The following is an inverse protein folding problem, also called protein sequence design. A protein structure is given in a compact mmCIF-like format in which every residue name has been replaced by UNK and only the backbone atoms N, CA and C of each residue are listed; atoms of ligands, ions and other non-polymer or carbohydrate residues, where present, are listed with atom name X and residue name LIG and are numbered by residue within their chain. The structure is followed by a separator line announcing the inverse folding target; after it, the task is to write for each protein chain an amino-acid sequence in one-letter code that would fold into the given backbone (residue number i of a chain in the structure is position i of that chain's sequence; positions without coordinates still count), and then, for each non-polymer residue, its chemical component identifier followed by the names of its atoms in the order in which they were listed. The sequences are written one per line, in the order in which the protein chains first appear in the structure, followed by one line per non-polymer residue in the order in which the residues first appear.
data_IF_334308828460
#
_entry.id   IF_334308828460
#
_cell.length_a   1.000
_cell.length_b   1.000
_cell.length_c   1.000
_cell.angle_alpha   90.00
_cell.angle_beta   90.00
_cell.angle_gamma   90.00
#
_symmetry.space_group_name_H-M   'P 1'
#
loop_
_entity.id
_entity.type
_entity.pdbx_description
1 polymer ?
#
# COMPACT_ATOMS: atom_id res chain seq x y z
N UNK A 1 -26.55 -27.09 20.67
CA UNK A 1 -25.44 -26.32 20.46
C UNK A 1 -24.25 -26.98 19.23
N UNK A 2 -23.96 -26.65 18.38
CA UNK A 2 -23.16 -26.74 17.65
C UNK A 2 -22.15 -26.54 17.62
N UNK A 3 -20.92 -27.87 17.76
CA UNK A 3 -19.69 -28.02 18.07
C UNK A 3 -18.88 -26.94 17.61
N UNK A 4 -18.37 -25.94 18.26
CA UNK A 4 -17.73 -25.33 17.55
C UNK A 4 -15.88 -26.05 17.12
N UNK A 5 -15.39 -25.13 16.20
CA UNK A 5 -14.00 -26.15 15.05
C UNK A 5 -13.74 -25.93 15.96
N UNK A 6 -12.42 -26.56 15.66
CA UNK A 6 -10.85 -26.54 15.81
C UNK A 6 -10.17 -25.43 15.39
N UNK A 7 -11.11 -24.61 14.19
CA UNK A 7 -10.17 -23.87 13.33
C UNK A 7 -11.13 -22.83 13.55
N UNK A 8 -11.87 -22.47 13.60
CA UNK A 8 -12.42 -21.14 14.64
C UNK A 8 -12.09 -20.71 15.87
N UNK A 9 -11.68 -21.97 16.68
CA UNK A 9 -11.23 -21.71 17.83
C UNK A 9 -10.00 -20.88 17.68
N UNK A 10 -9.04 -21.65 17.09
CA UNK A 10 -7.43 -21.41 16.65
C UNK A 10 -7.48 -19.67 16.26
N UNK A 11 -8.70 -19.43 15.39
CA UNK A 11 -8.21 -18.10 14.71
C UNK A 11 -8.99 -17.19 15.03
N UNK A 12 -10.09 -17.42 16.27
CA UNK A 12 -10.47 -16.44 17.26
C UNK A 12 -9.30 -16.50 18.39
N UNK A 13 -8.78 -17.02 19.18
CA UNK A 13 -7.41 -17.00 19.65
C UNK A 13 -6.54 -16.34 18.88
N UNK A 14 -6.11 -16.20 17.76
CA UNK A 14 -5.08 -15.37 17.43
C UNK A 14 -5.75 -14.11 17.04
N UNK A 15 -6.86 -14.05 16.78
CA UNK A 15 -7.78 -12.66 16.77
C UNK A 15 -7.78 -11.68 18.50
N UNK A 16 -7.66 -12.76 19.61
CA UNK A 16 -7.91 -12.09 21.06
C UNK A 16 -6.46 -11.58 20.88
N UNK A 17 -5.24 -12.36 20.59
CA UNK A 17 -4.22 -12.20 20.66
C UNK A 17 -3.55 -10.49 20.42
N UNK A 18 -4.15 -10.78 18.83
CA UNK A 18 -4.00 -9.54 18.00
C UNK A 18 -4.60 -8.52 18.56
N UNK A 19 -5.62 -8.80 19.41
CA UNK A 19 -6.30 -7.42 19.54
C UNK A 19 -6.65 -6.54 21.00
N UNK A 20 -6.14 -7.78 21.49
CA UNK A 20 -5.72 -7.60 23.11
C UNK A 20 -4.47 -7.44 23.85
N UNK A 21 -3.32 -7.86 23.35
CA UNK A 21 -2.19 -7.50 23.55
C UNK A 21 -1.53 -6.63 22.89
N UNK A 22 -0.15 -6.48 23.07
CA UNK A 22 1.26 -5.77 22.48
C UNK A 22 2.38 -6.11 23.57
N UNK A 23 3.42 -5.14 22.92
CA UNK A 23 4.57 -5.08 23.74
C UNK A 23 4.72 -4.66 25.19
N UNK A 24 3.34 -3.37 25.13
CA UNK A 24 3.26 -2.80 26.54
C UNK A 24 1.83 -3.74 27.69
N UNK A 25 1.37 -4.38 27.07
CA UNK A 25 0.13 -5.41 27.29
C UNK A 25 0.41 -6.34 27.41
N UNK A 26 0.10 -7.50 28.30
CA UNK A 26 0.36 -8.83 27.71
C UNK A 26 -1.24 -9.26 28.67
N UNK A 27 -1.88 -10.30 27.79
CA UNK A 27 -3.06 -11.28 28.44
C UNK A 27 -3.30 -12.76 28.88
N UNK A 28 -3.44 -12.49 29.77
CA UNK A 28 -3.08 -13.41 30.70
C UNK A 28 -3.99 -14.97 30.24
N UNK A 29 -3.97 -16.02 30.53
CA UNK A 29 -4.25 -17.28 30.10
C UNK A 29 -6.20 -17.08 30.50
N UNK A 30 -6.02 -16.60 31.48
CA UNK A 30 -7.58 -16.58 32.47
C UNK A 30 -8.56 -15.46 31.27
N UNK A 31 -7.72 -14.16 31.34
CA UNK A 31 -8.20 -13.18 29.94
C UNK A 31 -8.82 -13.97 28.64
N UNK A 32 -7.83 -14.56 28.35
CA UNK A 32 -8.06 -15.34 26.85
C UNK A 32 -9.72 -15.82 26.82
N UNK A 33 -9.51 -16.68 28.23
CA UNK A 33 -10.52 -17.85 28.13
C UNK A 33 -11.96 -17.19 28.35
N UNK A 34 -11.89 -15.68 29.08
CA UNK A 34 -12.83 -15.03 29.17
C UNK A 34 -13.32 -14.68 27.89
N UNK A 35 -12.12 -14.19 26.72
CA UNK A 35 -12.77 -13.46 25.68
C UNK A 35 -13.18 -14.63 24.70
N UNK A 36 -12.42 -15.74 25.01
CA UNK A 36 -13.15 -17.15 24.02
C UNK A 36 -14.43 -17.06 24.56
N UNK A 37 -14.87 -17.27 25.80
CA UNK A 37 -16.80 -17.61 26.31
C UNK A 37 -17.21 -17.03 25.86
N UNK A 38 -16.79 -15.24 25.76
CA UNK A 38 -17.68 -14.66 25.63
C UNK A 38 -18.03 -14.20 24.17
N UNK A 39 -17.41 -14.78 23.40
CA UNK A 39 -16.64 -14.55 21.52
C UNK A 39 -17.49 -16.10 21.17
N UNK A 40 -17.36 -16.81 21.71
CA UNK A 40 -17.62 -18.43 20.96
C UNK A 40 -18.53 -19.53 22.17
N UNK A 41 -18.71 -19.35 23.82
CA UNK A 41 -19.20 -19.68 24.34
C UNK A 41 -18.46 -21.06 25.01
N UNK A 42 -16.92 -20.77 24.41
CA UNK A 42 -16.27 -22.24 25.00
C UNK A 42 -14.83 -21.50 25.49
N UNK A 43 -14.43 -22.16 26.50
CA UNK A 43 -12.91 -22.39 27.60
C UNK A 43 -11.97 -22.97 26.52
N UNK A 44 -10.88 -22.91 26.34
CA UNK A 44 -9.42 -23.45 26.24
C UNK A 44 -8.74 -24.17 27.97
N UNK A 45 -8.46 -25.70 27.27
CA UNK A 45 -7.62 -25.76 28.45
C UNK A 45 -6.13 -25.28 28.13
N UNK A 46 -5.38 -25.40 28.90
CA UNK A 46 -3.70 -24.57 28.62
C UNK A 46 -3.07 -25.60 27.52
N UNK A 47 -3.06 -26.99 27.72
CA UNK A 47 -2.44 -27.64 26.74
C UNK A 47 -2.76 -27.34 25.02
N UNK A 48 -4.24 -26.75 25.26
CA UNK A 48 -4.48 -26.32 23.64
C UNK A 48 -4.19 -24.76 23.30
N UNK A 49 -4.20 -24.09 24.82
CA UNK A 49 -3.64 -22.93 24.40
C UNK A 49 -1.92 -23.22 24.38
N UNK A 50 -1.10 -24.01 24.40
CA UNK A 50 0.12 -23.89 24.29
C UNK A 50 0.49 -24.59 22.96
N UNK A 51 -0.85 -25.43 22.45
CA UNK A 51 -0.42 -25.51 21.30
C UNK A 51 -0.68 -24.66 20.25
N UNK A 52 -1.60 -23.96 20.32
CA UNK A 52 -1.92 -22.81 19.25
C UNK A 52 -0.87 -21.39 19.85
N UNK A 53 -0.49 -21.59 21.01
CA UNK A 53 0.84 -20.53 20.82
C UNK A 53 2.14 -20.90 19.98
N UNK A 54 2.48 -22.30 20.03
CA UNK A 54 3.15 -22.72 19.33
C UNK A 54 3.38 -23.16 17.99
N UNK A 55 1.96 -23.39 17.28
CA UNK A 55 1.67 -22.91 16.17
C UNK A 55 1.41 -21.81 15.10
N UNK A 56 1.25 -20.67 16.15
CA UNK A 56 1.55 -19.47 15.86
C UNK A 56 2.89 -18.95 15.08
N UNK A 57 4.04 -19.59 16.03
CA UNK A 57 5.36 -18.90 16.38
C UNK A 57 5.65 -20.05 14.98
N UNK A 58 4.91 -21.10 14.27
CA UNK A 58 5.20 -21.58 13.26
C UNK A 58 4.79 -20.82 12.13
N UNK A 59 3.26 -19.79 12.20
CA UNK A 59 3.25 -19.55 11.22
C UNK A 59 3.88 -18.32 11.10
N UNK A 60 5.02 -17.88 11.52
CA UNK A 60 6.13 -16.93 11.85
C UNK A 60 5.66 -15.57 12.63
N UNK A 61 4.25 -15.55 13.62
CA UNK A 61 4.07 -14.86 14.77
C UNK A 61 5.27 -14.75 15.67
N UNK A 62 5.49 -13.42 15.94
CA UNK A 62 6.40 -13.46 17.09
C UNK A 62 5.81 -13.60 18.51
N UNK A 63 4.71 -14.07 19.15
CA UNK A 63 4.15 -14.30 20.38
C UNK A 63 5.45 -14.54 21.56
N UNK A 64 5.89 -13.33 22.59
CA UNK A 64 6.41 -13.45 23.89
C UNK A 64 6.33 -14.61 24.37
N UNK A 65 7.69 -15.20 25.19
CA UNK A 65 7.74 -16.34 26.36
C UNK A 65 6.49 -15.46 27.16
N UNK A 66 6.23 -16.65 28.41
CA UNK A 66 5.33 -15.92 29.42
C UNK A 66 6.14 -14.67 30.18
N UNK A 67 5.25 -14.08 29.98
CA UNK A 67 6.03 -12.46 30.95
C UNK A 67 5.39 -12.66 32.56
N UNK A 68 6.16 -13.24 33.33
CA UNK A 68 6.10 -13.04 34.82
C UNK A 68 5.60 -12.16 35.35
N UNK A 69 6.09 -11.20 35.15
CA UNK A 69 6.06 -9.67 35.61
C UNK A 69 4.56 -9.11 35.33
N UNK A 70 4.44 -9.33 34.14
CA UNK A 70 3.30 -8.61 33.25
C UNK A 70 2.09 -9.93 33.68
N UNK A 71 2.30 -10.96 33.83
CA UNK A 71 1.53 -12.40 33.80
C UNK A 71 0.42 -13.04 32.86
N UNK A 72 1.47 -12.66 31.64
CA UNK A 72 0.84 -13.15 30.48
C UNK A 72 1.89 -13.60 29.45
N UNK A 73 0.96 -13.35 27.86
CA UNK A 73 1.80 -13.35 27.03
C UNK A 73 1.11 -12.11 26.19
N UNK A 74 2.42 -11.56 24.77
CA UNK A 74 1.64 -10.95 23.83
C UNK A 74 2.38 -11.28 22.60
N UNK A 75 1.83 -10.92 21.20
CA UNK A 75 2.06 -11.06 20.45
C UNK A 75 2.93 -9.42 20.03
N UNK A 76 3.98 -9.52 19.52
CA UNK A 76 5.21 -8.99 19.15
C UNK A 76 4.45 -7.47 17.82
N UNK A 77 4.51 -6.30 17.92
CA UNK A 77 3.50 -5.64 17.26
C UNK A 77 4.54 -5.79 15.95
N UNK A 78 3.89 -6.63 15.01
CA UNK A 78 4.21 -6.26 13.55
C UNK A 78 3.49 -5.48 12.76
N UNK A 79 2.63 -4.95 13.25
CA UNK A 79 1.67 -4.21 12.22
C UNK A 79 1.78 -2.33 13.10
N UNK A 80 1.51 -1.53 12.02
CA UNK A 80 1.86 -0.24 12.38
C UNK A 80 0.63 0.24 13.99
N UNK A 81 1.75 1.08 14.75
CA UNK A 81 1.72 1.47 15.57
C UNK A 81 0.33 2.80 15.16
N UNK A 82 -0.39 3.42 16.34
CA UNK A 82 -1.70 4.25 15.85
C UNK A 82 -1.08 5.28 15.57
N UNK A 83 0.61 5.56 15.65
CA UNK A 83 1.06 6.93 14.94
C UNK A 83 1.70 7.04 13.69
N UNK A 84 1.84 5.92 13.35
CA UNK A 84 2.21 5.50 11.60
C UNK A 84 1.08 5.36 11.22
N UNK A 85 0.08 4.85 11.83
CA UNK A 85 -0.94 5.05 10.84
C UNK A 85 -1.51 6.39 10.34
N UNK A 86 -1.72 6.96 11.52
CA UNK A 86 -2.01 8.38 11.54
C UNK A 86 -0.96 9.11 10.32
N UNK A 87 -0.01 8.96 10.61
CA UNK A 87 1.09 9.57 9.33
C UNK A 87 0.67 8.68 8.11
N UNK A 88 0.43 7.93 7.80
CA UNK A 88 0.19 7.54 6.84
C UNK A 88 -1.19 7.99 6.00
N UNK A 89 -2.17 8.04 7.23
CA UNK A 89 -3.25 8.53 6.60
C UNK A 89 -3.67 9.71 6.48
N UNK A 90 -2.27 10.80 7.16
CA UNK A 90 -1.84 12.08 6.85
C UNK A 90 -1.32 12.53 5.26
N UNK A 91 -0.84 11.61 5.07
CA UNK A 91 0.37 11.39 3.58
C UNK A 91 -0.48 11.28 3.07
N UNK A 92 -1.64 10.44 2.59
CA UNK A 92 -2.64 10.24 1.60
C UNK A 92 -3.63 11.31 1.70
N UNK A 93 -3.65 12.05 2.78
CA UNK A 93 -4.32 13.04 2.63
C UNK A 93 -4.08 14.65 2.04
N UNK A 94 -2.88 15.21 2.49
CA UNK A 94 -1.63 15.70 1.76
C UNK A 94 -1.32 15.64 0.47
N UNK A 95 -1.35 14.12 -0.13
CA UNK A 95 -0.86 13.84 -1.56
C UNK A 95 -1.90 14.51 -2.35
N UNK A 96 -1.27 15.23 -3.46
CA UNK A 96 -1.99 15.63 -4.65
C UNK A 96 -2.58 15.17 -5.58
N UNK A 97 -1.04 14.13 -5.82
CA UNK A 97 -1.55 12.85 -7.05
C UNK A 97 -2.66 11.66 -6.72
N UNK A 98 -3.06 11.71 -5.25
CA UNK A 98 -4.65 10.62 -4.88
C UNK A 98 -5.71 11.58 -5.17
N UNK A 99 -6.58 10.91 -6.31
CA UNK A 99 -7.98 11.54 -6.46
C UNK A 99 -8.47 11.57 -4.68
N UNK A 100 -9.38 12.49 -5.12
CA UNK A 100 -10.46 12.81 -3.87
C UNK A 100 -11.21 11.55 -3.43
N UNK A 101 -11.55 10.38 -4.32
CA UNK A 101 -12.43 9.37 -4.24
C UNK A 101 -11.80 8.24 -3.51
N UNK A 102 -10.16 8.24 -3.97
CA UNK A 102 -9.27 7.36 -3.94
C UNK A 102 -8.70 7.47 -2.60
N UNK A 103 -8.55 8.67 -1.98
CA UNK A 103 -8.22 9.14 -0.95
C UNK A 103 -9.40 8.51 0.46
N UNK A 104 -10.66 8.44 0.02
CA UNK A 104 -11.96 8.18 0.98
C UNK A 104 -11.35 6.45 1.11
N UNK A 105 -11.16 6.09 -0.12
CA UNK A 105 -11.44 4.65 -0.18
C UNK A 105 -9.80 3.92 0.82
N UNK A 106 -8.86 4.51 0.45
CA UNK A 106 -7.44 4.54 0.95
C UNK A 106 -7.48 4.77 2.24
N UNK A 107 -8.66 5.56 3.10
CA UNK A 107 -8.38 5.71 4.57
C UNK A 107 -9.37 5.29 5.13
N UNK A 108 -10.17 4.41 4.33
CA UNK A 108 -11.31 3.38 5.40
C UNK A 108 -10.54 1.61 4.91
N UNK A 109 -9.50 1.58 3.96
CA UNK A 109 -8.74 0.30 4.13
C UNK A 109 -7.69 0.69 5.22
N UNK A 110 -6.71 1.48 5.24
CA UNK A 110 -5.88 2.44 6.31
C UNK A 110 -6.66 2.03 8.38
N UNK A 111 -8.06 2.65 8.06
CA UNK A 111 -8.93 2.59 9.30
C UNK A 111 -9.34 1.05 9.61
N UNK A 112 -9.48 0.08 8.63
CA UNK A 112 -10.01 -0.95 9.06
C UNK A 112 -8.63 -1.91 9.07
N UNK A 113 -7.41 -1.97 8.81
CA UNK A 113 -5.93 -2.41 9.51
C UNK A 113 -6.46 -2.16 11.05
N UNK A 114 -6.36 -0.81 11.35
CA UNK A 114 -6.29 -0.55 12.82
C UNK A 114 -7.39 -1.57 13.48
N UNK A 115 -8.69 -1.54 12.98
CA UNK A 115 -9.74 -2.34 13.55
C UNK A 115 -9.75 -3.42 13.28
N UNK A 116 -9.04 -4.62 12.35
CA UNK A 116 -8.79 -5.85 12.48
C UNK A 116 -7.70 -6.34 13.18
N UNK A 117 -6.70 -5.30 13.96
CA UNK A 117 -5.55 -5.43 14.64
C UNK A 117 -5.36 -5.58 16.18
N UNK A 118 -6.65 -4.22 16.29
CA UNK A 118 -6.45 -3.51 17.68
C UNK A 118 -7.75 -3.47 18.36
N UNK A 119 -8.86 -3.92 17.22
CA UNK A 119 -10.50 -3.62 17.57
C UNK A 119 -11.20 -2.23 18.17
N UNK A 120 -10.07 -1.34 17.58
CA UNK A 120 -10.56 0.13 17.28
C UNK A 120 -10.39 0.72 16.19
N UNK A 121 -11.51 1.15 16.08
CA UNK A 121 -11.27 2.39 14.77
C UNK A 121 -10.62 3.65 15.24
N UNK A 122 -9.80 3.84 14.08
CA UNK A 122 -9.18 5.67 14.22
C UNK A 122 -10.28 5.73 13.33
N UNK A 123 -10.35 7.43 14.68
CA UNK A 123 -11.41 8.37 14.77
C UNK A 123 -10.95 9.23 13.94
N UNK A 124 -9.93 9.82 12.90
CA UNK A 124 -9.68 10.96 12.46
C UNK A 124 -10.71 12.04 12.12
N UNK A 125 -10.42 13.02 12.94
CA UNK A 125 -10.99 14.46 12.06
C UNK A 125 -10.22 14.93 11.42
N UNK A 126 -10.46 15.02 9.88
CA UNK A 126 -9.19 14.93 8.97
C UNK A 126 -10.00 15.48 8.06
N UNK A 127 -9.91 16.97 7.47
CA UNK A 127 -10.31 17.96 6.33
C UNK A 127 -9.51 17.57 5.46
N UNK A 128 -9.99 17.19 4.39
CA UNK A 128 -9.49 17.30 3.49
C UNK A 128 -9.51 18.52 2.35
N UNK A 129 -8.33 19.20 2.05
CA UNK A 129 -8.22 20.46 1.24
C UNK A 129 -8.76 20.03 -0.13
N UNK A 130 -9.47 20.44 -0.50
CA UNK A 130 -9.73 20.05 -1.66
C UNK A 130 -8.92 20.61 -3.06
N UNK A 131 -8.50 21.69 -2.68
CA UNK A 131 -7.88 22.64 -3.75
C UNK A 131 -6.92 22.28 -4.82
N UNK A 132 -5.91 21.27 -4.39
CA UNK A 132 -5.13 20.90 -5.14
C UNK A 132 -5.04 19.05 -5.44
N UNK A 133 -5.78 17.82 -5.04
CA UNK A 133 -6.13 17.17 -5.31
C UNK A 133 -6.18 16.70 -7.23
N UNK A 134 -5.70 15.73 -7.90
CA UNK A 134 -5.77 15.47 -8.71
C UNK A 134 -7.22 14.83 -9.46
N UNK A 135 -7.69 14.92 -10.64
CA UNK A 135 -9.07 14.64 -11.04
C UNK A 135 -8.74 13.43 -11.60
N UNK A 136 -7.73 13.13 -12.14
CA UNK A 136 -7.33 11.60 -12.92
C UNK A 136 -7.32 10.62 -11.59
N UNK A 137 -8.42 9.54 -11.85
CA UNK A 137 -8.59 8.55 -11.24
C UNK A 137 -7.55 7.48 -11.57
N UNK A 138 -7.24 7.19 -12.93
CA UNK A 138 -6.65 6.43 -12.99
C UNK A 138 -5.31 5.90 -13.83
N UNK A 139 -4.37 7.05 -12.67
CA UNK A 139 -3.09 6.95 -12.16
C UNK A 139 -2.46 5.79 -11.40
N UNK A 140 -3.77 4.64 -10.01
CA UNK A 140 -3.21 4.08 -9.95
C UNK A 140 -3.26 2.28 -11.01
N UNK A 141 -4.33 2.70 -11.48
CA UNK A 141 -4.18 1.42 -13.10
C UNK A 141 -3.19 1.91 -13.93
N UNK A 142 -2.88 3.01 -14.20
CA UNK A 142 -1.21 2.80 -14.76
C UNK A 142 -0.42 3.10 -14.28
N UNK A 143 0.00 3.15 -12.98
CA UNK A 143 1.32 2.54 -11.95
C UNK A 143 1.25 1.07 -12.30
N UNK A 144 0.40 0.42 -11.98
CA UNK A 144 0.02 -1.09 -11.45
C UNK A 144 0.64 -1.61 -13.20
N UNK A 145 0.19 -0.88 -14.08
CA UNK A 145 -0.08 -1.42 -15.33
C UNK A 145 1.79 -1.69 -16.08
N UNK A 146 2.71 0.21 -15.44
CA UNK A 146 3.85 0.42 -15.80
C UNK A 146 4.78 -0.60 -14.75
N UNK A 147 4.29 -1.04 -13.55
CA UNK A 147 4.71 -1.64 -13.03
C UNK A 147 4.89 -3.39 -13.27
N UNK A 148 4.00 -3.70 -13.86
CA UNK A 148 3.77 -5.63 -14.84
C UNK A 148 4.77 -5.00 -15.75
N UNK A 149 4.82 -4.28 -16.61
CA UNK A 149 5.50 -3.85 -17.24
C UNK A 149 7.29 -4.00 -17.43
N UNK A 150 7.05 -3.56 -16.18
CA UNK A 150 8.57 -3.25 -15.41
C UNK A 150 9.24 -5.65 -14.86
N UNK A 151 7.85 -5.30 -14.28
CA UNK A 151 8.00 -7.69 -14.30
C UNK A 151 8.17 -8.20 -15.27
N UNK A 152 7.63 -8.11 -16.24
CA UNK A 152 7.58 -8.37 -17.89
C UNK A 152 8.83 -8.34 -18.83
N UNK A 153 9.52 -7.35 -18.06
CA UNK A 153 10.32 -6.81 -18.96
C UNK A 153 10.13 -6.21 -20.74
N UNK A 154 9.04 -5.62 -20.64
CA UNK A 154 8.27 -5.05 -21.84
C UNK A 154 8.04 -3.97 -22.22
N UNK A 155 7.77 -3.24 -23.30
CA UNK A 155 7.42 -2.43 -23.61
C UNK A 155 6.30 -1.50 -23.02
N UNK A 156 5.90 -0.47 -22.94
CA UNK A 156 4.66 0.10 -22.48
C UNK A 156 4.02 1.19 -23.70
N UNK A 157 3.27 1.24 -24.11
CA UNK A 157 1.81 2.26 -24.62
C UNK A 157 1.19 2.83 -23.71
N UNK A 158 0.92 4.09 -24.61
CA UNK A 158 0.11 4.79 -23.91
C UNK A 158 -0.69 5.99 -24.72
N UNK A 159 -1.78 6.73 -24.49
CA UNK A 159 -2.16 7.99 -25.20
C UNK A 159 -1.39 8.66 -24.16
N UNK A 160 -0.63 10.03 -24.12
CA UNK A 160 -0.48 11.17 -23.88
C UNK A 160 -0.36 12.13 -24.54
N UNK A 161 -1.35 13.38 -23.62
CA UNK A 161 -1.75 14.70 -23.50
C UNK A 161 -1.07 15.56 -22.64
N UNK A 162 -0.63 16.44 -23.39
CA UNK A 162 0.23 17.74 -23.10
C UNK A 162 -0.26 18.85 -21.80
N UNK A 163 -1.36 19.13 -22.09
CA UNK A 163 -2.70 19.41 -20.78
C UNK A 163 -3.57 19.16 -20.61
N UNK A 164 -3.63 17.97 -19.14
CA UNK A 164 -5.15 17.28 -18.64
C UNK A 164 -5.65 18.47 -18.35
N UNK A 165 -5.39 19.23 -17.67
CA UNK A 165 -6.02 20.14 -16.87
C UNK A 165 -7.25 20.81 -17.78
N UNK A 166 -7.53 21.15 -18.63
CA UNK A 166 -7.86 21.36 -20.41
C UNK A 166 -8.45 20.86 -20.93
N UNK A 167 -8.65 19.12 -20.67
CA UNK A 167 -9.50 18.16 -20.97
C UNK A 167 -10.83 17.94 -20.43
N UNK A 168 -10.50 18.19 -18.98
CA UNK A 168 -11.57 17.86 -17.80
C UNK A 168 -12.90 18.86 -18.06
N UNK A 169 -12.08 20.27 -18.75
CA UNK A 169 -13.08 21.35 -19.06
C UNK A 169 -14.06 21.56 -20.26
N UNK A 170 -14.33 20.08 -20.82
CA UNK A 170 -15.16 20.55 -22.06
C UNK A 170 -14.76 20.73 -23.34
N UNK A 171 -13.27 21.10 -23.43
CA UNK A 171 -12.86 21.33 -24.84
C UNK A 171 -12.28 20.25 -25.79
N UNK A 172 -12.95 19.22 -26.25
CA UNK A 172 -13.02 18.19 -27.01
C UNK A 172 -12.06 17.94 -28.28
N UNK A 173 -11.19 18.47 -28.81
CA UNK A 173 -10.27 18.80 -29.41
C UNK A 173 -8.83 19.00 -29.31
N UNK A 174 -8.41 18.37 -28.18
CA UNK A 174 -6.78 18.04 -28.08
C UNK A 174 -6.61 16.47 -28.33
N UNK A 175 -6.22 16.20 -29.38
CA UNK A 175 -5.67 14.87 -29.91
C UNK A 175 -4.65 14.58 -28.98
N UNK A 176 -4.56 13.23 -28.62
CA UNK A 176 -3.33 12.67 -27.39
C UNK A 176 -2.75 11.95 -28.52
N UNK A 177 -1.55 11.72 -27.92
CA UNK A 177 -0.41 11.22 -28.99
C UNK A 177 -0.42 10.46 -28.80
N UNK A 178 0.06 9.36 -29.57
CA UNK A 178 -0.11 7.96 -29.01
C UNK A 178 1.95 7.68 -28.85
N UNK A 179 2.55 7.01 -27.77
CA UNK A 179 3.62 6.50 -27.69
C UNK A 179 4.02 5.34 -27.12
N UNK A 180 4.91 4.69 -27.51
CA UNK A 180 5.26 3.23 -27.43
C UNK A 180 6.59 3.66 -27.09
N UNK A 181 7.05 2.88 -25.80
CA UNK A 181 8.30 3.44 -24.93
C UNK A 181 8.80 2.59 -24.35
N UNK A 182 10.39 2.07 -23.77
CA UNK A 182 11.17 1.25 -22.85
C UNK A 182 10.22 1.89 -21.57
N UNK A 183 10.37 1.15 -20.93
CA UNK A 183 9.98 1.90 -19.20
C UNK A 183 11.40 1.41 -18.69
N UNK A 184 11.66 2.75 -17.86
CA UNK A 184 13.10 2.07 -17.14
C UNK A 184 12.77 2.64 -15.75
N UNK A 185 12.26 3.95 -15.27
CA UNK A 185 11.55 3.69 -13.64
C UNK A 185 10.56 4.41 -13.25
N UNK A 186 9.92 4.61 -12.28
CA UNK A 186 8.70 5.75 -12.11
C UNK A 186 9.54 6.60 -11.06
N UNK A 187 9.81 7.82 -11.11
CA UNK A 187 10.36 8.59 -10.45
C UNK A 187 9.23 9.67 -9.84
N UNK A 188 9.09 9.84 -8.29
CA UNK A 188 8.09 11.03 -7.93
C UNK A 188 8.94 11.77 -7.79
N UNK A 189 8.65 13.54 -7.84
CA UNK A 189 8.84 14.45 -7.60
C UNK A 189 7.95 14.94 -7.00
N UNK A 190 7.92 15.07 -5.81
CA UNK A 190 6.78 15.39 -4.20
C UNK A 190 5.46 15.58 -4.64
N UNK A 191 4.58 16.04 -6.21
CA UNK A 191 3.84 16.09 -6.58
C UNK A 191 3.33 15.15 -7.57
N UNK A 192 3.78 14.95 -8.29
CA UNK A 192 3.89 13.92 -9.52
C UNK A 192 4.37 12.74 -9.52
N UNK A 193 4.17 11.91 -10.12
CA UNK A 193 5.13 10.56 -10.30
C UNK A 193 4.85 10.97 -11.91
N UNK A 194 6.13 10.10 -12.76
CA UNK A 194 7.27 10.75 -13.92
C UNK A 194 7.55 9.19 -14.12
N UNK A 195 6.71 8.54 -15.52
CA UNK A 195 7.54 7.30 -16.13
C UNK A 195 9.01 8.06 -16.85
N UNK A 196 9.89 7.76 -16.25
CA UNK A 196 10.88 7.80 -17.53
C UNK A 196 11.50 6.45 -18.46
N UNK A 197 11.65 7.21 -19.22
CA UNK A 197 11.60 5.88 -20.48
C UNK A 197 12.66 6.53 -21.42
N UNK A 198 12.72 5.68 -22.73
CA UNK A 198 13.14 5.90 -24.19
C UNK A 198 12.44 5.16 -25.20
N UNK A 199 12.40 5.79 -26.46
CA UNK A 199 11.78 5.56 -27.57
C UNK A 199 12.57 4.32 -28.00
N UNK A 200 14.18 4.46 -28.10
CA UNK A 200 15.02 3.12 -28.49
C UNK A 200 15.90 3.06 -27.74
N UNK A 201 17.03 1.98 -27.97
CA UNK A 201 17.69 1.75 -26.69
C UNK A 201 18.78 2.25 -26.61
N UNK A 202 19.15 3.35 -27.11
CA UNK A 202 20.13 4.49 -26.96
C UNK A 202 19.51 6.24 -27.10
N UNK A 203 17.80 6.02 -26.81
CA UNK A 203 17.94 7.45 -26.71
C UNK A 203 17.85 8.04 -25.78
N UNK A 204 18.04 9.07 -25.54
CA UNK A 204 17.72 10.22 -24.05
C UNK A 204 16.72 9.79 -23.60
N UNK A 205 16.68 10.25 -22.15
CA UNK A 205 15.38 9.53 -21.67
C UNK A 205 14.24 10.93 -21.21
N UNK A 206 13.49 10.25 -21.68
CA UNK A 206 12.11 11.07 -21.99
C UNK A 206 10.90 11.01 -20.63
N UNK A 207 10.20 11.81 -19.46
CA UNK A 207 9.81 12.01 -18.85
C UNK A 207 8.01 12.45 -18.99
N UNK A 208 7.62 11.31 -18.65
CA UNK A 208 6.22 11.81 -19.27
C UNK A 208 5.54 11.36 -17.70
N UNK A 209 4.37 12.44 -17.46
CA UNK A 209 3.98 12.89 -16.46
C UNK A 209 2.90 11.57 -16.34
N UNK A 210 2.69 10.91 -15.25
CA UNK A 210 1.84 9.76 -15.07
C UNK A 210 0.40 9.91 -15.32
N UNK A 211 -0.05 10.87 -14.77
CA UNK A 211 -1.45 12.00 -14.72
C UNK A 211 -1.55 12.16 -15.99
N UNK A 212 -0.92 12.19 -17.09
CA UNK A 212 -1.33 13.04 -18.33
C UNK A 212 -1.63 11.72 -19.25
N UNK A 213 -1.10 10.26 -19.03
CA UNK A 213 -1.06 9.19 -19.42
C UNK A 213 -2.74 9.03 -19.40
N UNK A 214 -3.68 8.15 -20.71
CA UNK A 214 -4.51 7.36 -20.88
C UNK A 214 -4.17 6.41 -21.63
N UNK A 215 -5.20 5.33 -21.47
CA UNK A 215 -5.09 4.21 -21.83
C UNK A 215 -3.72 3.16 -22.22
N UNK A 216 -3.35 3.13 -21.05
CA UNK A 216 -1.96 2.66 -20.75
C UNK A 216 -1.94 1.20 -20.75
N UNK A 217 -0.90 0.66 -21.39
CA UNK A 217 -1.15 -0.91 -21.61
C UNK A 217 0.52 -1.61 -21.98
N UNK A 218 0.41 -3.01 -21.13
CA UNK A 218 1.78 -3.36 -21.48
C UNK A 218 1.52 -4.13 -22.76
N UNK A 219 2.85 -3.72 -23.89
CA UNK A 219 2.80 -4.12 -25.24
C UNK A 219 3.33 -5.71 -25.30
N UNK A 220 3.05 -6.35 -26.28
CA UNK A 220 3.97 -7.82 -26.51
C UNK A 220 5.37 -7.42 -26.74
N UNK A 221 5.88 -6.46 -27.45
CA UNK A 221 7.09 -6.40 -27.58
C UNK A 221 7.68 -6.45 -26.38
N UNK A 222 8.89 -6.95 -25.88
CA UNK A 222 10.21 -6.97 -24.76
C UNK A 222 10.93 -5.39 -24.88
N UNK A 223 11.65 -4.94 -23.53
CA UNK A 223 12.15 -3.69 -23.97
C UNK A 223 13.64 -4.22 -25.12
N UNK A 224 14.00 -2.97 -25.52
CA UNK A 224 15.20 -2.64 -25.98
C UNK A 224 16.35 -3.72 -25.03
N UNK A 225 17.44 -4.01 -26.06
CA UNK A 225 19.15 -3.99 -24.81
C UNK A 225 19.45 -2.69 -24.25
N UNK A 226 18.90 -2.48 -23.23
CA UNK A 226 19.29 -1.17 -22.58
C UNK A 226 20.65 -1.63 -21.73
N UNK A 227 21.45 -1.91 -22.20
CA UNK A 227 23.04 -1.75 -21.42
C UNK A 227 23.43 -0.40 -20.58
N UNK A 228 22.79 0.80 -21.38
CA UNK A 228 23.11 2.13 -20.68
C UNK A 228 22.01 2.70 -19.54
N UNK A 229 21.36 1.82 -19.60
CA UNK A 229 19.94 2.30 -18.64
C UNK A 229 20.57 2.65 -17.03
N UNK A 230 21.99 2.07 -16.50
CA UNK A 230 22.59 1.91 -15.48
C UNK A 230 22.77 3.50 -15.42
N UNK A 231 23.41 3.56 -16.54
CA UNK A 231 23.99 5.10 -16.03
C UNK A 231 22.98 6.01 -16.26
N UNK A 232 22.01 6.22 -16.99
CA UNK A 232 20.91 6.70 -16.83
C UNK A 232 20.13 6.92 -15.97
N UNK A 233 19.98 5.58 -14.85
CA UNK A 233 19.33 5.81 -13.26
C UNK A 233 20.37 6.62 -12.55
N UNK A 234 21.72 6.87 -13.05
CA UNK A 234 22.91 7.40 -12.41
C UNK A 234 22.14 8.80 -12.37
N UNK A 235 22.16 9.13 -13.46
CA UNK A 235 21.92 10.66 -14.07
C UNK A 235 20.97 11.16 -13.46
N UNK A 236 19.29 10.46 -13.06
CA UNK A 236 19.18 10.98 -12.97
C UNK A 236 18.39 10.81 -11.11
N UNK A 237 19.54 10.52 -10.88
CA UNK A 237 20.05 10.99 -9.47
C UNK A 237 20.66 11.92 -9.02
N UNK A 238 21.72 12.55 -10.00
CA UNK A 238 22.70 13.77 -10.00
C UNK A 238 21.94 14.79 -10.85
N UNK A 239 21.40 14.97 -11.57
CA UNK A 239 21.04 16.42 -11.91
C UNK A 239 19.45 16.47 -11.06
N UNK A 240 19.42 16.94 -9.91
CA UNK A 240 18.89 16.74 -8.32
C UNK A 240 18.47 18.54 -8.20
N UNK A 241 19.03 19.68 -8.73
CA UNK A 241 18.78 20.69 -8.59
C UNK A 241 19.13 21.79 -9.64
N UNK A 242 19.33 21.19 -10.82
CA UNK A 242 18.94 22.17 -12.05
C UNK A 242 17.50 22.13 -12.76
N UNK A 243 16.64 23.20 -12.28
CA UNK A 243 15.46 23.53 -13.44
C UNK A 243 14.99 22.45 -13.92
N UNK A 244 13.81 21.84 -13.76
CA UNK A 244 12.71 21.85 -14.00
C UNK A 244 12.04 23.25 -14.36
N UNK A 245 11.84 24.19 -14.92
CA UNK A 245 11.60 25.55 -14.82
C UNK A 245 10.58 24.80 -16.49
N UNK A 246 9.26 24.93 -16.30
CA UNK A 246 8.09 24.35 -17.60
C UNK A 246 7.35 26.10 -17.43
#
# INVERSE_FOLDING_TARGET
MEKVSNNIKFCTFVNILMTYSSEDISISIKEINNLMYEKLGVTLDRRTMYGYIKDMRRLGLEISEYDKEKEGYFLRDYFFKEGELKLLMDSVMSSKFISRKKSKELLEKISKLNLIFRGKRLKSKVIIDDTSKTFNEEIYENLEIINRAFTENKKITFIYYNDMENICNEEKDKQGEYVKVNPICVKNNHKNYYLVSTKEAFDEAIYYKVDNMKQVQVSEETIDDIRSAENISYSVNLDHEADINF
#
